data_IF_080253469921
#
_entry.id   IF_080253469921
#
_cell.length_a   1.000
_cell.length_b   1.000
_cell.length_c   1.000
_cell.angle_alpha   90.00
_cell.angle_beta   90.00
_cell.angle_gamma   90.00
#
_symmetry.space_group_name_H-M   'P 1'
#
loop_
_entity.id
_entity.type
_entity.pdbx_description
1 polymer ?
#
# COMPACT_ATOMS: atom_id res chain seq x y z
N UNK A 1 -9.99 -18.89 -9.53
CA UNK A 1 -8.45 -18.32 -10.38
C UNK A 1 -8.00 -19.25 -10.80
N UNK A 2 -7.85 -19.50 -11.82
CA UNK A 2 -6.58 -20.52 -12.66
C UNK A 2 -5.08 -20.40 -11.39
N UNK A 3 -4.58 -21.75 -11.16
CA UNK A 3 -3.48 -21.42 -10.90
C UNK A 3 -2.34 -20.94 -11.84
N UNK A 4 -2.35 -19.71 -11.88
CA UNK A 4 -1.24 -19.19 -12.93
C UNK A 4 -0.14 -18.48 -11.90
N UNK A 5 -0.67 -18.56 -10.85
CA UNK A 5 0.49 -17.93 -9.73
C UNK A 5 1.25 -18.94 -9.12
N UNK A 6 0.87 -20.39 -9.16
CA UNK A 6 1.33 -21.27 -8.96
C UNK A 6 2.13 -22.24 -9.59
N UNK A 7 2.30 -22.04 -10.64
CA UNK A 7 2.63 -23.20 -11.81
C UNK A 7 4.19 -23.99 -11.69
N UNK A 8 4.66 -23.06 -10.80
CA UNK A 8 6.24 -23.47 -10.64
C UNK A 8 6.13 -24.30 -8.92
N UNK A 9 7.66 -24.45 -8.48
CA UNK A 9 7.77 -25.11 -7.38
C UNK A 9 7.08 -24.47 -5.94
N UNK A 10 6.05 -24.93 -5.07
CA UNK A 10 6.21 -24.03 -4.24
C UNK A 10 7.60 -23.82 -3.12
N UNK A 11 7.34 -23.17 -2.44
CA UNK A 11 8.35 -21.86 -1.55
C UNK A 11 7.90 -21.96 -0.09
N UNK A 12 8.70 -21.40 1.09
CA UNK A 12 8.96 -21.46 1.88
C UNK A 12 7.86 -19.83 2.37
N UNK A 13 7.80 -19.39 1.41
CA UNK A 13 6.80 -18.02 1.01
C UNK A 13 5.38 -18.26 0.91
N UNK A 14 5.49 -19.04 0.38
CA UNK A 14 3.65 -19.50 -0.53
C UNK A 14 3.30 -21.14 0.65
N UNK A 15 3.59 -21.55 1.95
CA UNK A 15 3.08 -22.22 2.87
C UNK A 15 3.17 -21.86 4.09
N UNK A 16 2.14 -21.82 4.56
CA UNK A 16 2.44 -21.64 5.87
C UNK A 16 1.57 -22.59 6.91
N UNK A 17 1.87 -23.14 7.61
CA UNK A 17 1.73 -24.31 8.37
C UNK A 17 0.53 -24.65 8.46
N UNK A 18 -0.44 -24.37 9.56
CA UNK A 18 -2.13 -24.87 9.19
C UNK A 18 -3.12 -23.67 8.60
N UNK A 19 -3.56 -24.08 7.68
CA UNK A 19 -4.13 -22.76 6.90
C UNK A 19 -4.90 -21.41 8.34
N UNK A 20 -4.38 -20.38 7.81
CA UNK A 20 -5.06 -19.26 8.86
C UNK A 20 -6.62 -19.32 9.08
N UNK A 21 -7.49 -19.76 8.49
CA UNK A 21 -8.82 -19.86 8.83
C UNK A 21 -8.84 -20.63 9.98
N UNK A 22 -8.49 -21.58 10.10
CA UNK A 22 -8.44 -22.74 10.88
C UNK A 22 -8.06 -22.09 12.28
N UNK A 23 -6.99 -21.64 12.34
CA UNK A 23 -6.28 -20.86 13.47
C UNK A 23 -6.77 -19.64 13.60
N UNK A 24 -7.58 -18.87 13.29
CA UNK A 24 -7.79 -17.35 13.42
C UNK A 24 -7.94 -17.03 14.59
N UNK A 25 -7.47 -16.01 14.72
CA UNK A 25 -8.30 -15.16 16.52
C UNK A 25 -9.89 -15.72 16.02
N UNK A 26 -10.64 -15.41 17.44
CA UNK A 26 -11.98 -14.70 17.36
C UNK A 26 -12.27 -13.35 17.49
N UNK A 27 -10.90 -12.69 17.15
CA UNK A 27 -11.20 -11.30 16.88
C UNK A 27 -11.75 -11.24 15.28
N UNK A 28 -12.16 -9.89 14.98
CA UNK A 28 -12.56 -9.47 13.55
C UNK A 28 -10.93 -9.56 13.15
N UNK A 29 -11.12 -9.90 11.49
CA UNK A 29 -10.10 -10.02 11.00
C UNK A 29 -10.23 -8.99 9.46
N UNK A 30 -9.18 -8.09 9.37
CA UNK A 30 -9.12 -7.31 8.52
C UNK A 30 -8.01 -7.21 7.32
N UNK A 31 -8.05 -6.87 6.26
CA UNK A 31 -7.40 -7.03 5.27
C UNK A 31 -6.94 -5.65 4.75
N UNK A 32 -6.00 -5.14 5.13
CA UNK A 32 -6.31 -3.27 5.20
C UNK A 32 -4.96 -3.13 3.48
N UNK A 33 -4.84 -4.35 3.02
CA UNK A 33 -4.72 -4.05 1.55
C UNK A 33 -4.68 -4.88 0.19
N UNK A 34 -5.73 -4.05 -0.55
CA UNK A 34 -6.57 -4.79 -1.04
C UNK A 34 -7.07 -3.85 -2.33
N UNK A 35 -7.25 -4.58 -3.55
CA UNK A 35 -7.43 -3.06 -4.87
C UNK A 35 -9.33 -3.68 -5.29
N UNK A 36 -9.39 -2.56 -6.06
CA UNK A 36 -10.96 -2.59 -6.68
C UNK A 36 -10.43 -1.50 -7.90
N UNK A 37 -11.04 -1.56 -9.12
CA UNK A 37 -10.81 -1.10 -10.53
C UNK A 37 -12.65 -0.41 -10.28
N UNK A 38 -12.01 0.85 -10.63
CA UNK A 38 -13.17 1.41 -11.65
C UNK A 38 -13.04 2.08 -12.94
N UNK A 39 -13.69 0.98 -14.15
CA UNK A 39 -13.37 0.74 -15.57
C UNK A 39 -13.58 2.29 -16.12
N UNK A 40 -14.75 2.69 -15.56
CA UNK A 40 -15.14 4.44 -16.09
C UNK A 40 -14.37 5.46 -15.65
N UNK A 41 -13.19 5.16 -14.68
CA UNK A 41 -12.32 6.47 -14.75
C UNK A 41 -11.15 5.74 -15.78
N UNK A 42 -10.77 4.70 -15.99
CA UNK A 42 -9.63 4.24 -17.17
C UNK A 42 -9.85 4.48 -18.37
N UNK A 43 -11.33 4.43 -18.42
CA UNK A 43 -11.73 4.75 -20.43
C UNK A 43 -11.78 6.49 -20.24
N UNK A 44 -11.68 6.78 -18.92
CA UNK A 44 -12.21 8.54 -19.17
C UNK A 44 -10.36 8.88 -19.78
N UNK A 45 -9.56 8.78 -18.86
CA UNK A 45 -7.83 8.94 -18.56
C UNK A 45 -7.38 8.04 -20.01
N UNK A 46 -7.75 7.35 -20.52
CA UNK A 46 -6.92 6.76 -22.14
C UNK A 46 -6.59 7.29 -22.97
N UNK A 47 -7.49 8.56 -23.26
CA UNK A 47 -6.58 9.44 -24.53
C UNK A 47 -5.28 10.79 -23.96
N UNK A 48 -5.51 10.81 -22.34
CA UNK A 48 -4.58 11.30 -21.93
C UNK A 48 -3.32 10.83 -21.09
N UNK A 49 -3.35 9.40 -20.87
CA UNK A 49 -2.36 8.53 -20.31
C UNK A 49 -1.19 8.22 -21.42
N UNK A 50 -0.05 8.72 -20.95
CA UNK A 50 1.19 8.08 -21.93
C UNK A 50 1.71 6.85 -20.51
N UNK A 51 1.70 6.19 -21.54
CA UNK A 51 1.99 4.85 -20.82
C UNK A 51 3.75 4.48 -20.73
N UNK A 52 4.33 5.35 -20.87
CA UNK A 52 5.73 5.03 -20.57
C UNK A 52 5.91 6.21 -19.30
N UNK A 53 5.04 6.99 -18.80
CA UNK A 53 5.51 7.60 -17.29
C UNK A 53 4.99 6.31 -16.65
N UNK A 54 4.49 5.39 -16.55
CA UNK A 54 3.95 4.53 -15.78
C UNK A 54 5.69 3.71 -15.14
N UNK A 55 6.22 3.26 -14.35
CA UNK A 55 8.01 2.59 -14.36
C UNK A 55 7.46 1.12 -14.50
N UNK A 56 6.68 0.64 -14.33
CA UNK A 56 5.87 -0.93 -13.96
C UNK A 56 5.90 -1.40 -15.21
N UNK A 57 4.84 -0.60 -16.33
CA UNK A 57 4.65 -0.98 -17.87
C UNK A 57 5.73 -0.48 -18.24
N UNK A 58 6.60 0.97 -18.15
CA UNK A 58 7.45 1.21 -19.09
C UNK A 58 8.93 0.36 -19.37
N UNK A 59 9.38 -0.21 -18.28
CA UNK A 59 10.52 -0.81 -18.13
C UNK A 59 10.11 -2.16 -17.69
N UNK A 60 9.06 -2.95 -18.47
CA UNK A 60 8.85 -4.34 -18.37
C UNK A 60 9.23 -4.91 -19.71
N UNK A 61 10.05 -6.22 -19.41
CA UNK A 61 10.50 -6.32 -20.57
C UNK A 61 8.79 -7.97 -21.33
N UNK A 62 9.61 -7.57 -22.90
CA UNK A 62 8.29 -8.15 -23.47
C UNK A 62 7.22 -9.23 -22.79
N UNK A 63 8.21 -9.83 -22.15
CA UNK A 63 7.72 -11.36 -21.68
C UNK A 63 7.23 -10.56 -20.08
N UNK A 64 7.55 -10.42 -19.27
CA UNK A 64 6.63 -9.56 -18.62
C UNK A 64 5.23 -8.75 -19.08
N UNK A 65 5.37 -8.16 -19.73
CA UNK A 65 4.08 -7.59 -20.31
C UNK A 65 3.06 -8.53 -21.26
N UNK A 66 3.49 -9.25 -21.48
CA UNK A 66 2.78 -10.93 -21.74
C UNK A 66 2.17 -11.39 -20.54
N UNK A 67 2.73 -11.79 -19.70
CA UNK A 67 2.19 -12.04 -17.98
C UNK A 67 1.04 -11.55 -17.73
N UNK A 68 1.88 -9.47 -17.43
CA UNK A 68 0.86 -8.67 -17.34
C UNK A 68 -0.48 -8.99 -17.79
N UNK A 69 -0.61 -8.77 -19.33
CA UNK A 69 -2.19 -8.99 -20.13
C UNK A 69 -3.17 -9.71 -19.48
N UNK A 70 -2.06 -11.29 -19.57
CA UNK A 70 -2.58 -11.74 -19.35
C UNK A 70 -3.55 -11.91 -17.42
N UNK A 71 -2.34 -11.59 -16.72
CA UNK A 71 -2.60 -11.38 -15.16
C UNK A 71 -4.03 -10.20 -15.64
N UNK A 72 -4.12 -9.22 -16.14
CA UNK A 72 -5.33 -8.19 -16.11
C UNK A 72 -6.54 -9.15 -16.49
N UNK A 73 -6.40 -9.56 -17.50
CA UNK A 73 -7.49 -10.35 -18.32
C UNK A 73 -8.27 -11.49 -16.92
N UNK A 74 -7.21 -12.19 -16.57
CA UNK A 74 -7.60 -13.29 -15.04
C UNK A 74 -8.36 -12.37 -14.12
N UNK A 75 -8.02 -11.63 -13.61
CA UNK A 75 -8.13 -10.60 -12.34
C UNK A 75 -9.35 -9.76 -12.56
N UNK A 76 -9.81 -9.73 -13.57
CA UNK A 76 -10.67 -8.82 -13.84
C UNK A 76 -12.21 -9.15 -13.02
N UNK A 77 -12.24 -9.90 -13.06
CA UNK A 77 -13.56 -9.97 -11.92
C UNK A 77 -13.82 -9.88 -10.62
N UNK A 78 -12.23 -10.25 -10.15
CA UNK A 78 -11.71 -10.07 -8.93
C UNK A 78 -11.97 -8.30 -8.63
N UNK A 79 -11.43 -7.70 -9.51
CA UNK A 79 -11.25 -6.30 -9.45
C UNK A 79 -12.39 -5.33 -9.66
N UNK A 80 -13.82 -5.99 -9.93
CA UNK A 80 -14.96 -5.17 -10.32
C UNK A 80 -16.33 -5.97 -9.85
N UNK A 81 -16.05 -6.78 -8.85
CA UNK A 81 -16.84 -8.30 -8.50
C UNK A 81 -16.97 -8.70 -7.25
N UNK A 82 -17.87 -9.02 -6.70
CA UNK A 82 -17.70 -9.41 -5.77
C UNK A 82 -18.06 -10.92 -5.39
N UNK A 83 -18.54 -11.96 -6.22
CA UNK A 83 -18.51 -13.67 -6.11
C UNK A 83 -17.38 -14.01 -5.66
N UNK A 84 -16.71 -14.06 -6.72
CA UNK A 84 -14.62 -14.46 -6.09
C UNK A 84 -14.11 -14.25 -5.20
N UNK A 85 -14.20 -12.29 -4.83
CA UNK A 85 -13.44 -11.80 -3.85
C UNK A 85 -14.21 -12.77 -2.68
N UNK A 86 -15.29 -12.59 -2.33
CA UNK A 86 -15.76 -13.36 -1.15
C UNK A 86 -15.58 -14.78 -1.06
N UNK A 87 -15.41 -15.76 -2.08
CA UNK A 87 -14.89 -16.82 -1.74
C UNK A 87 -13.47 -17.30 -1.77
N UNK A 88 -12.33 -15.85 -2.23
CA UNK A 88 -11.35 -15.72 -1.69
C UNK A 88 -11.20 -15.22 0.12
N UNK A 89 -11.44 -14.03 0.21
CA UNK A 89 -11.80 -13.92 1.24
C UNK A 89 -12.65 -15.14 2.90
N UNK A 90 -13.42 -15.91 2.63
CA UNK A 90 -13.80 -16.71 3.13
C UNK A 90 -12.92 -18.29 3.57
N UNK A 91 -12.36 -18.05 2.49
CA UNK A 91 -11.66 -19.28 2.02
C UNK A 91 -9.95 -18.64 3.29
N UNK A 92 -9.60 -17.54 2.99
CA UNK A 92 -8.30 -16.81 3.64
C UNK A 92 -8.89 -16.75 5.18
N UNK A 93 -10.48 -16.78 5.75
CA UNK A 93 -10.66 -16.07 7.05
C UNK A 93 -10.58 -14.48 6.99
N UNK A 94 -10.81 -13.60 6.24
CA UNK A 94 -11.10 -12.57 6.60
C UNK A 94 -12.09 -11.65 6.55
N UNK A 95 -12.62 -11.33 7.44
CA UNK A 95 -13.69 -10.15 7.60
C UNK A 95 -13.98 -9.36 6.70
N UNK A 96 -13.20 -8.18 6.92
CA UNK A 96 -13.22 -7.35 5.64
C UNK A 96 -11.99 -6.90 5.24
N UNK A 97 -12.35 -6.28 3.86
CA UNK A 97 -11.18 -5.17 3.44
C UNK A 97 -10.88 -3.58 3.15
N UNK A 98 -10.26 -3.69 3.41
CA UNK A 98 -9.89 -2.17 3.52
C UNK A 98 -9.61 -2.39 1.22
N UNK A 99 -10.56 -1.49 0.68
CA UNK A 99 -10.44 -1.46 -1.15
C UNK A 99 -9.97 -0.48 -1.30
N UNK A 100 -9.11 -0.36 -2.10
CA UNK A 100 -8.76 1.09 -2.72
C UNK A 100 -8.59 0.71 -4.08
N UNK A 101 -8.40 1.66 -4.97
CA UNK A 101 -7.87 1.50 -6.44
C UNK A 101 -6.18 0.91 -6.79
N UNK A 102 -6.03 0.55 -8.05
CA UNK A 102 -5.23 -0.37 -8.18
C UNK A 102 -4.28 1.18 -8.68
N UNK A 103 -2.74 0.67 -8.27
CA UNK A 103 -2.04 1.65 -7.95
C UNK A 103 -1.45 2.73 -9.64
N UNK A 104 -1.73 1.85 -10.84
CA UNK A 104 -2.23 2.88 -11.73
C UNK A 104 -3.12 3.51 -12.33
N UNK A 105 -4.67 3.51 -10.92
CA UNK A 105 -5.40 4.73 -11.38
C UNK A 105 -5.17 5.47 -10.38
N UNK A 106 -4.12 5.72 -9.68
CA UNK A 106 -3.72 6.97 -9.21
C UNK A 106 -3.57 8.30 -9.88
N UNK A 107 -2.69 7.64 -11.15
CA UNK A 107 -2.75 9.37 -12.39
C UNK A 107 -1.68 9.90 -11.72
N UNK A 108 -1.31 9.93 -11.40
CA UNK A 108 -0.16 11.17 -10.73
C UNK A 108 0.97 11.49 -11.58
N UNK A 109 0.84 10.66 -13.05
CA UNK A 109 1.57 11.31 -14.19
C UNK A 109 0.89 12.20 -14.79
N UNK A 110 -0.57 12.54 -14.94
CA UNK A 110 -1.93 12.84 -15.84
C UNK A 110 -1.61 14.59 -15.50
N UNK A 111 -2.48 15.26 -16.66
CA UNK A 111 -2.06 16.47 -16.29
C UNK A 111 -3.33 16.76 -15.29
N UNK A 112 -3.37 17.94 -14.86
CA UNK A 112 -4.15 17.79 -13.25
C UNK A 112 -5.64 18.52 -13.51
N UNK A 113 -6.19 19.03 -14.91
CA UNK A 113 -7.03 19.31 -15.81
C UNK A 113 -8.01 17.37 -15.90
N UNK A 114 -6.99 16.58 -16.01
CA UNK A 114 -7.77 15.41 -16.50
C UNK A 114 -7.66 14.56 -14.45
N UNK A 115 -6.52 14.83 -13.97
CA UNK A 115 -6.68 13.84 -13.19
C UNK A 115 -7.52 14.38 -11.95
N UNK A 116 -7.97 15.52 -11.78
CA UNK A 116 -8.83 15.96 -10.89
C UNK A 116 -10.39 15.76 -10.71
N UNK A 117 -10.42 14.89 -12.09
CA UNK A 117 -12.26 14.67 -12.44
C UNK A 117 -11.67 12.79 -12.33
N UNK A 118 -10.48 12.39 -12.85
CA UNK A 118 -10.47 11.09 -12.48
C UNK A 118 -10.38 10.85 -11.11
N UNK A 119 -10.10 11.26 -9.95
CA UNK A 119 -9.75 11.04 -8.54
C UNK A 119 -11.39 11.21 -7.92
N UNK A 120 -11.96 11.99 -8.55
CA UNK A 120 -13.66 12.05 -8.37
C UNK A 120 -14.12 10.82 -8.63
N UNK A 121 -14.27 10.41 -9.94
CA UNK A 121 -14.71 9.54 -10.56
C UNK A 121 -14.44 7.96 -9.73
N UNK A 122 -13.23 7.65 -9.29
CA UNK A 122 -12.57 6.85 -8.85
C UNK A 122 -13.27 6.64 -7.26
N UNK A 123 -13.20 7.75 -6.35
CA UNK A 123 -13.54 7.88 -5.15
C UNK A 123 -15.25 7.33 -5.40
N UNK A 124 -16.16 7.97 -6.05
CA UNK A 124 -17.43 8.14 -6.41
C UNK A 124 -17.69 6.45 -6.77
N UNK A 125 -16.76 5.44 -7.59
CA UNK A 125 -16.89 4.24 -8.22
C UNK A 125 -16.42 3.69 -6.70
N UNK A 126 -15.09 3.64 -6.13
CA UNK A 126 -15.15 2.99 -4.73
C UNK A 126 -16.37 3.19 -3.43
N UNK A 127 -16.79 4.57 -3.46
CA UNK A 127 -18.19 4.52 -2.70
C UNK A 127 -19.42 3.84 -3.29
N UNK A 128 -19.03 3.96 -4.54
CA UNK A 128 -20.61 2.92 -4.28
C UNK A 128 -20.82 1.05 -4.58
N UNK A 129 -19.22 0.86 -4.80
CA UNK A 129 -18.46 -0.60 -4.74
C UNK A 129 -18.80 -0.86 -3.30
N UNK A 130 -18.62 -0.12 -2.45
CA UNK A 130 -18.66 -0.47 -0.96
C UNK A 130 -20.01 -0.41 -0.38
N UNK A 131 -20.71 0.16 -0.90
CA UNK A 131 -22.11 0.53 -0.77
C UNK A 131 -23.25 -0.42 -0.78
N UNK A 132 -22.77 -1.51 -1.31
CA UNK A 132 -23.51 -2.92 -1.34
C UNK A 132 -23.20 -3.55 -0.19
N UNK A 133 -21.75 -3.72 0.29
CA UNK A 133 -21.46 -4.33 1.02
C UNK A 133 -20.50 -3.58 2.27
N UNK A 134 -21.32 -2.87 3.27
CA UNK A 134 -20.65 -1.84 4.11
C UNK A 134 -19.94 -2.83 5.39
N UNK A 135 -20.41 -4.24 5.47
CA UNK A 135 -20.37 -5.06 6.82
C UNK A 135 -19.38 -5.56 6.14
N UNK A 136 -19.06 -6.21 4.97
CA UNK A 136 -17.07 -6.65 3.63
C UNK A 136 -16.35 -5.92 3.87
N UNK A 137 -16.37 -4.14 3.69
CA UNK A 137 -15.65 -3.92 3.18
C UNK A 137 -15.14 -2.09 3.49
N UNK A 138 -14.27 -1.70 3.72
CA UNK A 138 -13.88 -0.26 4.26
C UNK A 138 -13.15 0.77 3.20
N UNK A 139 -13.61 1.73 2.83
CA UNK A 139 -13.84 2.10 1.17
C UNK A 139 -12.33 3.39 1.62
N UNK A 140 -10.98 3.15 0.64
CA UNK A 140 -10.02 3.97 0.71
C UNK A 140 -9.83 4.02 -0.62
N UNK A 141 -9.95 6.19 -1.02
CA UNK A 141 -9.79 6.62 -1.81
C UNK A 141 -8.38 6.84 -2.62
N UNK A 142 -8.37 8.12 -3.65
CA UNK A 142 -7.26 8.55 -3.85
C UNK A 142 -7.35 10.15 -4.35
N UNK A 143 -6.04 10.67 -4.91
CA UNK A 143 -6.47 12.17 -4.27
C UNK A 143 -5.22 12.23 -5.55
N UNK A 144 -5.63 14.21 -6.51
CA UNK A 144 -4.57 14.32 -7.51
C UNK A 144 -3.54 15.17 -6.95
N UNK A 145 -2.55 14.17 -6.86
CA UNK A 145 -1.53 14.30 -5.88
C UNK A 145 -0.44 16.06 -7.09
N UNK A 146 -1.00 16.10 -7.90
CA UNK A 146 -0.25 16.71 -8.74
C UNK A 146 -0.28 18.26 -8.13
N UNK A 147 -1.14 18.55 -7.76
CA UNK A 147 -1.26 19.62 -6.64
C UNK A 147 -2.13 19.46 -5.35
N UNK A 148 -1.15 20.45 -4.04
CA UNK A 148 -1.29 19.80 -2.79
C UNK A 148 -2.68 20.32 -2.53
N UNK A 149 -3.05 21.28 -3.04
CA UNK A 149 -4.39 22.33 -2.75
C UNK A 149 -5.84 21.28 -3.11
N UNK A 150 -5.76 21.02 -4.73
CA UNK A 150 -6.65 20.03 -5.28
C UNK A 150 -6.56 18.66 -4.55
N UNK A 151 -5.32 17.91 -3.98
CA UNK A 151 -5.18 16.68 -3.17
C UNK A 151 -6.06 16.81 -1.61
N UNK A 152 -5.71 17.68 -1.44
CA UNK A 152 -6.30 18.36 -0.07
C UNK A 152 -7.98 18.69 0.39
N UNK A 153 -8.20 19.15 -1.00
CA UNK A 153 -9.87 19.63 -1.07
C UNK A 153 -10.39 17.80 -1.45
N UNK A 154 -9.65 17.23 -2.20
CA UNK A 154 -10.48 15.77 -2.44
C UNK A 154 -9.95 14.66 -1.33
N UNK A 155 -9.28 14.74 -0.77
CA UNK A 155 -8.94 14.44 0.71
C UNK A 155 -10.26 14.29 1.90
N UNK A 156 -10.52 15.59 1.93
CA UNK A 156 -11.77 16.12 2.65
C UNK A 156 -12.81 15.95 2.26
N UNK A 157 -13.03 15.73 0.76
CA UNK A 157 -14.42 15.40 0.10
C UNK A 157 -14.28 13.71 0.58
N UNK A 158 -13.50 12.72 0.16
CA UNK A 158 -13.52 11.91 0.90
C UNK A 158 -13.89 10.90 2.18
N UNK A 159 -13.50 12.04 3.05
CA UNK A 159 -13.72 11.86 4.18
C UNK A 159 -14.97 11.90 5.14
N UNK A 160 -14.99 13.18 4.30
CA UNK A 160 -16.01 13.68 4.94
C UNK A 160 -17.45 13.76 4.72
N UNK A 161 -17.73 13.58 3.17
CA UNK A 161 -18.95 13.04 1.96
C UNK A 161 -19.00 11.93 1.76
N UNK A 162 -17.96 11.15 1.46
CA UNK A 162 -17.85 9.42 1.43
C UNK A 162 -17.41 8.76 2.35
N UNK A 163 -17.15 9.15 3.39
CA UNK A 163 -17.31 8.43 4.95
C UNK A 163 -15.89 7.53 4.78
N UNK A 164 -14.88 7.94 3.36
CA UNK A 164 -13.91 7.36 3.56
C UNK A 164 -13.16 7.25 4.94
N UNK A 165 -11.53 6.06 4.81
CA UNK A 165 -10.57 6.27 6.09
C UNK A 165 -9.69 6.62 5.84
N UNK A 166 -9.03 6.81 4.64
CA UNK A 166 -7.80 7.17 4.29
C UNK A 166 -8.18 7.04 2.27
N UNK A 167 -7.32 7.48 1.50
CA UNK A 167 -6.40 7.69 0.75
C UNK A 167 -5.19 6.79 0.06
N UNK A 168 -5.04 6.28 -1.11
CA UNK A 168 -3.93 5.54 -1.55
C UNK A 168 -3.18 6.91 -2.90
N UNK A 169 -1.88 6.77 -1.93
CA UNK A 169 -1.07 8.09 -3.13
C UNK A 169 0.37 7.42 -3.68
N UNK A 170 0.81 7.63 -4.82
CA UNK A 170 2.25 6.65 -5.20
C UNK A 170 3.51 7.59 -4.36
N UNK A 171 4.24 6.30 -4.15
CA UNK A 171 5.76 6.91 -3.76
C UNK A 171 6.42 8.36 -4.21
N UNK A 172 5.82 8.62 -5.58
CA UNK A 172 6.27 10.20 -5.89
C UNK A 172 5.32 10.80 -6.86
N UNK A 173 5.06 12.11 -7.70
CA UNK A 173 4.72 12.29 -8.26
C UNK A 173 5.32 13.13 -9.42
N UNK A 174 5.44 12.33 -10.38
CA UNK A 174 5.62 12.99 -12.02
C UNK A 174 7.56 13.05 -11.53
N UNK A 175 8.46 12.40 -10.30
CA UNK A 175 9.98 12.67 -10.69
C UNK A 175 9.70 13.55 -9.18
N UNK A 176 8.81 13.87 -8.68
CA UNK A 176 8.52 14.42 -7.39
C UNK A 176 8.77 13.97 -5.91
N UNK A 177 9.86 13.75 -5.17
CA UNK A 177 9.42 13.51 -4.11
C UNK A 177 8.10 13.81 -3.23
N UNK A 178 7.52 13.01 -2.00
CA UNK A 178 6.30 13.06 -1.54
C UNK A 178 6.75 14.49 -0.51
N UNK A 179 7.76 14.48 -0.22
CA UNK A 179 8.50 15.81 0.75
C UNK A 179 8.58 17.04 -0.14
N UNK A 180 8.46 17.73 -1.21
CA UNK A 180 8.15 18.61 -1.80
C UNK A 180 7.26 19.34 -1.44
N UNK A 181 7.63 20.62 -0.87
CA UNK A 181 6.84 21.69 -0.39
C UNK A 181 5.11 22.13 -1.33
N UNK A 182 5.54 21.85 -2.51
CA UNK A 182 4.52 21.82 -2.78
C UNK A 182 3.33 20.39 -2.49
N UNK A 183 3.37 19.73 -1.85
CA UNK A 183 2.68 19.01 -1.35
C UNK A 183 2.44 19.02 0.67
N UNK A 184 2.96 20.13 1.03
CA UNK A 184 2.40 20.68 2.34
C UNK A 184 0.68 20.44 2.72
N UNK A 185 0.16 21.40 1.81
CA UNK A 185 -1.25 21.66 2.18
C UNK A 185 -1.96 19.67 2.07
N UNK A 186 -1.65 19.47 1.49
CA UNK A 186 -2.34 17.69 1.82
C UNK A 186 -1.63 17.05 3.08
N UNK A 187 -0.54 17.06 3.51
CA UNK A 187 0.43 16.49 4.21
C UNK A 187 -0.56 17.08 5.89
N UNK A 188 -0.72 18.76 5.62
CA UNK A 188 -1.77 19.30 6.66
C UNK A 188 -2.90 19.01 6.70
N UNK A 189 -4.00 18.81 5.84
CA UNK A 189 -4.92 18.11 5.82
C UNK A 189 -4.87 16.64 6.57
N UNK A 190 -4.48 15.99 5.53
CA UNK A 190 -4.23 14.36 6.17
C UNK A 190 -4.26 14.63 7.92
N UNK A 191 -3.24 14.66 8.76
CA UNK A 191 -3.28 14.77 9.51
C UNK A 191 -4.36 15.56 10.76
N UNK A 192 -4.70 17.38 9.61
CA UNK A 192 -6.47 17.54 10.56
C UNK A 192 -7.71 16.88 10.55
N UNK A 193 -8.03 15.44 9.61
CA UNK A 193 -8.68 14.80 9.21
C UNK A 193 -7.99 13.23 9.91
N UNK A 194 -7.42 12.92 10.26
CA UNK A 194 -6.75 11.95 10.69
C UNK A 194 -6.90 11.00 10.06
N UNK A 195 -6.48 10.94 8.62
CA UNK A 195 -7.15 10.48 7.57
C UNK A 195 -5.02 9.57 7.49
N UNK A 196 -5.95 7.80 7.09
CA UNK A 196 -4.73 6.99 6.53
C UNK A 196 -4.15 7.32 5.22
N UNK A 197 -2.98 7.81 5.24
CA UNK A 197 -2.55 7.77 3.48
C UNK A 197 -1.46 6.52 3.79
N UNK A 198 -1.67 5.88 2.43
CA UNK A 198 -0.98 4.60 2.16
C UNK A 198 -0.40 4.93 1.02
N UNK A 199 0.71 4.43 1.09
CA UNK A 199 1.87 4.69 0.15
C UNK A 199 2.25 3.45 -0.52
N UNK A 200 1.87 3.50 -1.94
CA UNK A 200 1.94 2.07 -3.00
C UNK A 200 2.91 2.98 -4.37
N UNK A 201 3.78 1.86 -3.88
CA UNK A 201 4.72 2.30 -5.10
C UNK A 201 4.42 1.42 -6.48
N UNK A 202 4.42 2.23 -7.75
CA UNK A 202 4.21 1.56 -8.96
C UNK A 202 5.29 1.03 -10.03
N UNK A 203 6.42 0.44 -9.70
CA UNK A 203 7.45 0.47 -10.17
C UNK A 203 8.67 1.60 -9.82
N UNK A 204 9.82 1.19 -9.63
CA UNK A 204 11.09 2.15 -9.35
C UNK A 204 11.09 3.09 -10.96
N UNK A 205 11.25 4.20 -10.75
CA UNK A 205 11.12 5.69 -11.74
C UNK A 205 12.56 5.55 -12.37
N UNK A 206 13.21 5.08 -12.59
CA UNK A 206 14.39 4.57 -12.96
C UNK A 206 15.05 3.16 -13.18
N UNK A 207 14.01 2.54 -13.69
CA UNK A 207 13.89 0.90 -13.52
C UNK A 207 14.42 0.52 -15.05
N UNK A 208 15.63 0.89 -15.56
CA UNK A 208 15.77 1.04 -16.72
C UNK A 208 16.74 -0.64 -16.53
N UNK A 209 17.78 -0.77 -15.56
CA UNK A 209 18.46 -1.80 -15.35
C UNK A 209 17.69 -3.49 -14.22
N UNK A 210 15.95 -3.11 -13.90
CA UNK A 210 15.09 -3.87 -13.27
C UNK A 210 14.23 -4.11 -14.61
N UNK A 211 14.77 -4.24 -15.89
CA UNK A 211 13.63 -4.76 -16.64
C UNK A 211 13.44 -6.52 -16.77
N UNK A 212 13.94 -7.03 -16.51
CA UNK A 212 13.97 -8.36 -16.39
C UNK A 212 13.63 -8.99 -15.59
N UNK A 213 12.81 -10.40 -15.27
CA UNK A 213 12.96 -10.86 -14.48
C UNK A 213 11.61 -10.45 -13.10
N UNK A 214 10.86 -9.88 -13.70
CA UNK A 214 10.10 -8.86 -13.30
C UNK A 214 10.46 -8.17 -11.98
N UNK A 215 12.10 -8.04 -11.99
CA UNK A 215 12.81 -6.79 -11.08
C UNK A 215 12.08 -5.58 -10.96
N UNK A 216 11.48 -5.20 -12.09
CA UNK A 216 10.93 -3.35 -11.36
C UNK A 216 9.59 -3.75 -10.28
N UNK A 217 9.04 -4.97 -10.25
CA UNK A 217 8.24 -5.33 -8.70
C UNK A 217 9.16 -5.35 -7.92
N UNK A 218 9.94 -7.06 -7.93
CA UNK A 218 10.15 -7.78 -7.19
C UNK A 218 11.51 -6.68 -5.96
N UNK A 219 12.35 -5.68 -6.78
CA UNK A 219 13.21 -4.98 -6.53
C UNK A 219 12.56 -3.56 -6.18
N UNK A 220 12.28 -2.96 -7.52
CA UNK A 220 11.74 -1.82 -7.99
C UNK A 220 10.44 -1.42 -6.91
N UNK A 221 9.98 -2.20 -6.67
CA UNK A 221 8.36 -1.42 -5.44
C UNK A 221 8.96 -1.50 -4.25
N UNK A 222 9.85 -2.44 -3.68
CA UNK A 222 10.06 -1.98 -2.01
C UNK A 222 11.43 -1.16 -2.16
N UNK A 223 12.19 -0.70 -3.22
CA UNK A 223 13.45 0.39 -3.51
C UNK A 223 12.29 1.44 -3.07
N UNK A 224 11.49 1.87 -4.53
CA UNK A 224 10.80 2.94 -4.70
C UNK A 224 9.75 3.84 -3.50
N UNK A 225 9.26 2.72 -2.39
CA UNK A 225 8.68 3.05 -1.10
C UNK A 225 9.58 3.51 0.00
N UNK A 226 11.47 2.75 -0.22
CA UNK A 226 12.14 2.94 0.50
C UNK A 226 12.22 4.16 0.69
N UNK A 227 12.79 4.62 -0.82
CA UNK A 227 12.94 6.31 -1.46
C UNK A 227 11.97 7.12 -0.57
N UNK A 228 10.54 6.76 -1.18
CA UNK A 228 10.02 7.96 -0.22
C UNK A 228 9.60 8.12 1.18
N UNK A 229 10.20 7.24 1.92
CA UNK A 229 10.12 7.15 3.57
C UNK A 229 10.91 7.94 3.75
N UNK A 230 12.24 7.57 3.17
CA UNK A 230 13.61 8.12 3.56
C UNK A 230 13.23 9.58 3.43
N UNK A 231 13.01 10.34 2.48
CA UNK A 231 12.40 11.80 2.01
C UNK A 231 11.53 11.82 3.01
N UNK A 232 10.57 11.15 3.42
CA UNK A 232 9.22 12.18 4.19
C UNK A 232 9.85 12.09 5.55
N UNK A 233 10.65 11.56 6.18
CA UNK A 233 11.94 11.59 7.21
C UNK A 233 12.90 12.77 7.46
N UNK A 234 14.08 12.68 6.20
CA UNK A 234 15.08 13.82 6.22
C UNK A 234 14.61 14.89 6.01
N UNK A 235 13.52 15.31 5.16
CA UNK A 235 12.89 16.38 4.80
C UNK A 235 11.89 16.98 5.90
N UNK A 236 11.76 15.92 6.87
CA UNK A 236 11.16 16.36 8.09
C UNK A 236 9.62 16.50 8.22
N UNK A 237 9.12 15.74 7.05
CA UNK A 237 7.54 15.57 7.31
C UNK A 237 7.30 15.19 7.90
N UNK A 238 7.37 14.08 8.77
CA UNK A 238 7.66 13.16 9.79
C UNK A 238 7.77 14.15 11.03
N UNK A 239 8.78 15.27 11.16
CA UNK A 239 9.11 15.69 12.03
C UNK A 239 7.60 17.11 12.25
N UNK A 240 7.32 17.85 11.50
CA UNK A 240 6.35 18.67 11.10
C UNK A 240 4.88 18.46 11.38
N UNK A 241 4.78 16.70 10.97
CA UNK A 241 3.17 16.62 11.29
C UNK A 241 3.19 15.24 11.92
N UNK A 242 3.56 15.25 13.86
CA UNK A 242 3.73 14.61 14.23
C UNK A 242 2.35 12.96 14.71
N UNK A 243 1.44 13.58 14.57
CA UNK A 243 0.05 12.86 14.42
C UNK A 243 -0.56 12.17 12.69
N UNK A 244 0.97 12.33 11.92
CA UNK A 244 0.22 11.88 10.31
C UNK A 244 0.71 10.26 10.62
N UNK A 245 -0.83 9.59 9.85
CA UNK A 245 -0.86 7.93 9.99
C UNK A 245 -0.46 7.71 8.29
N UNK A 246 0.65 7.32 8.26
CA UNK A 246 1.49 7.16 6.80
C UNK A 246 1.09 5.47 6.70
N UNK A 247 0.84 4.78 6.22
CA UNK A 247 0.93 3.41 5.93
C UNK A 247 1.30 2.68 4.54
N UNK A 248 3.01 2.02 4.30
CA UNK A 248 3.51 1.66 3.63
C UNK A 248 3.80 0.40 3.83
N UNK A 249 3.10 -0.07 2.34
CA UNK A 249 2.75 -1.47 2.51
C UNK A 249 4.17 -1.95 1.98
N UNK A 250 4.21 -3.35 1.22
CA UNK A 250 5.03 -4.39 1.45
C UNK A 250 5.90 -4.21 2.50
N UNK A 251 5.60 -4.47 3.78
CA UNK A 251 6.54 -4.21 4.56
C UNK A 251 7.25 -2.94 5.53
N UNK A 252 7.02 -1.80 3.81
CA UNK A 252 7.16 -0.37 4.20
C UNK A 252 8.96 -1.02 3.54
N UNK A 253 9.27 -1.55 2.54
CA UNK A 253 9.90 -1.65 1.17
C UNK A 253 11.27 -2.18 2.53
N UNK A 254 12.32 -1.69 2.08
CA UNK A 254 13.66 -2.20 2.48
C UNK A 254 14.54 -1.16 3.67
N UNK A 255 13.42 -0.09 4.26
CA UNK A 255 13.82 0.72 5.37
C UNK A 255 13.86 -0.25 7.02
N UNK A 256 13.33 -0.75 6.95
CA UNK A 256 13.25 -1.47 8.76
C UNK A 256 14.52 -2.38 8.37
N UNK A 257 15.26 -2.54 7.20
CA UNK A 257 15.99 -3.99 6.95
C UNK A 257 17.67 -3.49 7.43
N UNK A 258 17.54 -2.26 6.72
CA UNK A 258 18.67 -1.52 6.96
C UNK A 258 18.78 -0.01 7.59
N UNK A 259 18.12 -0.01 8.61
CA UNK A 259 17.68 1.20 8.89
C UNK A 259 19.19 1.76 9.63
N UNK A 260 19.74 0.74 11.09
CA UNK A 260 21.00 1.13 11.61
C UNK A 260 22.05 1.76 10.78
N UNK A 261 21.92 2.10 9.40
CA UNK A 261 22.64 2.86 8.57
C UNK A 261 22.01 4.39 8.51
N UNK A 262 21.43 4.43 8.48
CA UNK A 262 20.40 6.09 8.27
C UNK A 262 21.11 6.62 10.21
N UNK A 263 20.85 6.01 11.24
CA UNK A 263 21.60 6.68 12.17
C UNK A 263 22.80 7.15 12.37
N UNK A 264 23.56 6.06 11.29
CA UNK A 264 25.55 5.98 11.48
C UNK A 264 25.44 7.37 10.93
N UNK A 265 24.98 7.04 9.45
CA UNK A 265 24.91 8.58 9.03
C UNK A 265 24.41 9.86 8.96
N UNK A 266 23.52 9.56 10.32
CA UNK A 266 23.30 11.17 10.43
C UNK A 266 24.16 11.95 11.55
N UNK A 267 24.58 10.76 12.36
CA UNK A 267 25.38 11.16 13.59
C UNK A 267 26.47 11.38 13.10
N UNK A 268 27.37 11.14 11.77
CA UNK A 268 28.43 11.01 11.13
C UNK A 268 28.96 12.41 10.28
N UNK A 269 27.47 13.16 9.74
CA UNK A 269 28.07 13.91 8.39
C UNK A 269 26.54 14.55 8.83
N UNK A 270 26.96 16.45 8.27
CA UNK A 270 26.46 17.37 8.28
C UNK A 270 24.92 17.12 7.21
N UNK A 271 25.54 17.19 6.17
CA UNK A 271 24.49 16.38 5.14
C UNK A 271 23.68 15.54 5.77
N UNK A 272 23.67 14.62 5.93
CA UNK A 272 23.06 13.57 6.40
C UNK A 272 22.31 14.01 7.91
N UNK A 273 23.00 14.56 8.85
CA UNK A 273 22.38 14.78 9.68
C UNK A 273 20.79 16.16 9.20
N UNK A 274 20.91 16.53 8.14
CA UNK A 274 20.08 17.61 7.71
C UNK A 274 19.54 18.60 9.10
N UNK A 275 18.07 18.92 9.19
CA UNK A 275 17.27 19.58 10.28
C UNK A 275 16.68 18.51 11.64
N UNK A 276 17.26 17.06 11.16
CA UNK A 276 16.13 16.39 11.88
C UNK A 276 16.81 16.70 13.80
N UNK A 277 15.97 16.64 14.33
CA UNK A 277 16.32 16.55 16.07
C UNK A 277 16.46 15.28 16.38
N UNK A 278 15.71 14.60 15.88
CA UNK A 278 16.39 12.98 16.46
C UNK A 278 16.54 11.98 15.24
N UNK A 279 17.24 10.73 15.99
CA UNK A 279 17.90 10.30 14.84
C UNK A 279 16.81 9.80 14.11
N UNK A 280 17.08 9.53 12.87
CA UNK A 280 15.96 8.70 11.74
C UNK A 280 15.41 7.57 12.12
N UNK A 281 15.68 6.62 12.63
CA UNK A 281 14.84 5.51 13.25
C UNK A 281 14.02 5.51 14.10
N UNK A 282 13.88 6.63 14.94
CA UNK A 282 13.15 7.29 15.93
C UNK A 282 11.34 7.47 15.19
N UNK A 283 11.62 7.30 13.84
CA UNK A 283 10.48 7.98 13.01
C UNK A 283 10.12 6.55 12.21
N UNK A 284 10.48 5.38 12.62
CA UNK A 284 9.99 4.26 12.24
C UNK A 284 8.74 4.19 12.99
N UNK A 285 8.92 4.09 14.47
CA UNK A 285 7.09 3.79 15.42
C UNK A 285 6.35 5.00 14.89
N UNK A 286 6.42 5.59 13.87
CA UNK A 286 5.15 6.36 13.61
C UNK A 286 4.80 6.20 12.11
N UNK A 287 5.23 4.74 11.33
CA UNK A 287 4.54 4.27 10.04
C UNK A 287 4.10 3.07 10.39
N UNK A 288 3.33 2.78 10.10
CA UNK A 288 2.54 1.43 10.05
C UNK A 288 3.40 0.93 8.63
N UNK A 289 2.85 -0.25 8.36
CA UNK A 289 3.27 -1.11 7.61
C UNK A 289 2.44 -2.66 7.47
N UNK A 290 2.75 -3.21 6.21
CA UNK A 290 1.28 -4.29 5.69
C UNK A 290 2.81 -5.44 6.42
N UNK A 291 1.97 -6.86 6.76
CA UNK A 291 2.19 -8.13 6.75
C UNK A 291 3.09 -9.05 5.33
N UNK A 292 2.64 -8.23 4.02
CA UNK A 292 3.42 -8.43 3.05
C UNK A 292 4.53 -8.69 2.39
N UNK A 293 5.03 -9.70 3.66
CA UNK A 293 7.06 -9.93 3.53
C UNK A 293 7.28 -11.12 3.12
N UNK A 294 6.26 -12.58 3.29
CA UNK A 294 6.11 -13.35 3.17
C UNK A 294 6.61 -14.58 3.65
N UNK A 295 7.58 -14.14 4.92
CA UNK A 295 8.35 -14.85 5.17
C UNK A 295 8.16 -15.11 6.93
N UNK A 296 7.95 -15.99 8.07
CA UNK A 296 7.96 -15.46 9.53
C UNK A 296 9.06 -14.87 9.75
N UNK A 297 10.61 -14.96 9.75
CA UNK A 297 11.50 -14.34 10.38
C UNK A 297 11.54 -12.52 10.00
N UNK A 298 10.74 -12.24 8.34
CA UNK A 298 10.91 -11.21 7.88
C UNK A 298 9.79 -10.35 9.14
N UNK A 299 8.66 -10.85 9.15
CA UNK A 299 7.12 -10.35 9.84
C UNK A 299 7.63 -10.16 10.75
N UNK A 300 8.78 -11.16 11.96
CA UNK A 300 9.05 -10.57 13.22
C UNK A 300 10.27 -9.32 13.24
N UNK A 301 10.89 -9.76 12.17
CA UNK A 301 11.37 -7.90 12.46
C UNK A 301 10.97 -7.13 11.76
N UNK A 302 9.34 -6.76 11.09
CA UNK A 302 8.62 -5.73 10.49
C UNK A 302 8.29 -5.58 12.39
N UNK A 303 7.52 -6.19 13.55
CA UNK A 303 6.94 -6.44 14.64
C UNK A 303 8.36 -5.52 15.52
N UNK A 304 8.97 -6.15 15.41
CA UNK A 304 10.54 -5.67 16.25
C UNK A 304 11.06 -4.33 15.85
N UNK A 305 11.06 -3.83 14.41
CA UNK A 305 11.46 -2.26 14.34
C UNK A 305 10.19 -1.11 14.20
N UNK A 306 9.15 -1.41 13.68
CA UNK A 306 7.86 -0.75 13.71
C UNK A 306 7.65 -0.83 14.73
N UNK A 307 7.47 -2.04 15.42
CA UNK A 307 6.18 -1.81 16.79
C UNK A 307 5.10 -2.63 16.50
N UNK A 308 4.46 -3.41 17.60
CA UNK A 308 3.70 -4.06 17.30
C UNK A 308 2.38 -3.41 17.01
N UNK A 309 1.99 -2.42 17.58
CA UNK A 309 1.13 -1.29 16.55
C UNK A 309 0.88 -0.87 15.53
N UNK A 310 2.14 -0.58 14.82
CA UNK A 310 2.57 -0.38 13.45
C UNK A 310 2.37 -1.41 12.44
N UNK A 311 2.12 -2.69 12.64
CA UNK A 311 1.88 -3.54 11.64
C UNK A 311 0.68 -3.74 11.22
N UNK A 312 0.04 -4.38 10.13
CA UNK A 312 -1.17 -4.25 10.03
C UNK A 312 -1.17 -5.39 9.03
N UNK A 313 -2.28 -6.15 9.33
CA UNK A 313 -2.35 -7.14 7.94
C UNK A 313 -2.61 -6.94 6.64
N UNK A 314 -2.25 -7.53 5.27
CA UNK A 314 -2.06 -6.83 3.74
C UNK A 314 -2.29 -8.11 3.33
N UNK A 315 -2.59 -8.46 2.13
CA UNK A 315 -2.57 -9.27 1.12
C UNK A 315 -2.16 -8.90 -0.20
N UNK A 316 -2.27 -7.58 -0.73
CA UNK A 316 -1.90 -7.31 -2.33
C UNK A 316 -3.00 -8.00 -3.17
N UNK A 317 -4.56 -8.54 -2.68
CA UNK A 317 -5.02 -9.32 -3.20
C UNK A 317 -5.61 -7.90 -4.61
N UNK A 318 -6.04 -8.34 -5.37
CA UNK A 318 -6.20 -9.91 -6.04
C UNK A 318 -4.47 -9.89 -7.30
N UNK A 319 -3.43 -9.32 -7.32
CA UNK A 319 -2.26 -9.62 -7.84
C UNK A 319 -1.40 -10.70 -7.42
N UNK A 320 -0.49 -10.95 -8.54
CA UNK A 320 0.44 -12.31 -8.49
C UNK A 320 0.80 -12.23 -6.91
N UNK A 321 1.58 -11.41 -6.71
CA UNK A 321 2.32 -10.98 -5.74
C UNK A 321 1.81 -11.40 -4.52
N UNK A 322 0.54 -11.56 -4.44
CA UNK A 322 -0.65 -11.84 -2.72
C UNK A 322 -0.40 -12.80 -2.18
N UNK A 323 -0.38 -12.29 -0.98
CA UNK A 323 -0.34 -13.19 0.01
C UNK A 323 -1.68 -14.48 0.67
N UNK A 324 -1.27 -15.28 0.02
CA UNK A 324 -2.64 -16.23 -0.07
C UNK A 324 -3.09 -16.68 1.19
N UNK A 325 -2.63 -16.87 2.20
CA UNK A 325 -2.64 -16.96 3.75
C UNK A 325 -2.34 -15.65 4.47
N UNK A 326 -3.08 -15.01 4.37
CA UNK A 326 -2.56 -13.73 5.95
C UNK A 326 -2.25 -14.13 7.15
N UNK A 327 -3.80 -14.52 7.52
CA UNK A 327 -3.64 -14.94 9.21
C UNK A 327 -2.29 -16.48 9.53
N UNK A 328 -2.27 -17.18 8.05
CA UNK A 328 -1.54 -18.52 8.24
C UNK A 328 0.12 -17.97 8.18
N UNK A 329 0.52 -16.72 7.90
CA UNK A 329 1.75 -16.38 7.86
C UNK A 329 1.85 -15.38 9.21
N UNK A 330 0.48 -14.57 9.63
CA UNK A 330 1.30 -14.25 11.13
C UNK A 330 1.05 -15.55 12.40
N UNK A 331 0.28 -16.51 12.06
CA UNK A 331 0.41 -17.55 12.90
C UNK A 331 1.87 -18.31 13.12
N UNK A 332 2.35 -18.43 11.66
CA UNK A 332 3.66 -18.73 10.91
C UNK A 332 4.89 -18.42 11.95
N UNK A 333 4.79 -17.27 12.71
CA UNK A 333 5.71 -16.73 13.66
C UNK A 333 5.74 -17.59 15.11
N UNK A 334 6.14 -18.47 15.64
CA UNK A 334 6.16 -18.72 16.84
C UNK A 334 6.23 -17.90 17.90
N UNK A 335 6.98 -17.13 18.02
CA UNK A 335 6.72 -16.04 18.77
C UNK A 335 5.54 -15.08 19.61
N UNK A 336 4.45 -15.40 18.25
CA UNK A 336 3.59 -14.68 18.13
C UNK A 336 2.50 -15.26 19.24
N UNK A 337 2.01 -14.55 20.18
CA UNK A 337 1.14 -15.20 21.11
C UNK A 337 -0.53 -14.69 20.39
N UNK A 338 -1.52 -15.52 21.09
CA UNK A 338 -2.81 -15.11 20.77
C UNK A 338 -3.30 -13.59 20.94
N UNK A 339 -2.76 -12.81 21.64
CA UNK A 339 -3.14 -11.29 22.14
C UNK A 339 -2.13 -10.29 20.30
N UNK A 340 -1.02 -11.27 20.59
CA UNK A 340 -0.21 -10.54 19.38
C UNK A 340 -0.78 -10.63 17.68
N UNK A 341 -1.01 -11.51 18.00
CA UNK A 341 -1.80 -12.53 16.29
C UNK A 341 -3.50 -11.63 16.40
N UNK A 342 -3.90 -11.92 17.23
CA UNK A 342 -5.47 -10.42 17.34
C UNK A 342 -5.28 -9.22 16.50
N UNK A 343 -3.64 -8.55 17.50
CA UNK A 343 -3.61 -7.50 17.13
C UNK A 343 -3.48 -7.05 15.68
N UNK A 344 -2.08 -8.56 14.82
CA UNK A 344 -2.04 -7.76 13.39
C UNK A 344 -2.73 -8.55 13.01
N UNK A 345 -3.80 -9.26 12.73
CA UNK A 345 -4.41 -9.70 11.94
C UNK A 345 -6.31 -8.67 11.75
N UNK A 346 -6.19 -7.91 12.58
CA UNK A 346 -7.43 -6.83 13.17
C UNK A 346 -7.06 -6.04 13.65
N UNK A 347 -6.42 -6.08 14.74
CA UNK A 347 -7.20 -4.87 16.11
C UNK A 347 -6.06 -3.71 15.47
N UNK A 348 -4.82 -3.83 14.96
CA UNK A 348 -4.58 -2.82 14.11
C UNK A 348 -5.04 -1.80 13.55
N UNK A 349 -5.35 -2.76 12.30
CA UNK A 349 -5.99 -2.35 11.24
C UNK A 349 -7.58 -1.52 11.98
N UNK A 350 -8.41 -1.88 12.99
CA UNK A 350 -9.44 -1.38 13.42
C UNK A 350 -8.98 0.18 14.28
N UNK A 351 -7.63 -0.05 15.21
CA UNK A 351 -7.46 0.93 15.68
C UNK A 351 -6.91 2.47 14.56
N UNK A 352 -5.84 1.96 13.37
CA UNK A 352 -5.64 3.00 12.84
C UNK A 352 -6.66 3.94 12.04
N UNK A 353 -7.91 2.83 11.64
CA UNK A 353 -8.75 3.20 10.68
C UNK A 353 -9.46 4.09 11.44
N UNK A 354 -10.10 4.23 13.17
CA UNK A 354 -10.70 4.77 13.94
C UNK A 354 -12.05 4.36 13.79
N UNK A 355 -12.07 2.68 13.80
CA UNK A 355 -13.45 2.32 13.84
C UNK A 355 -13.49 1.28 14.93
#
# INVERSE_FOLDING_TARGET
MADIWNKYADTAARKHGKPGRDVRPKSITIDAHTHIAVPRAGEFIKPHLDVSTIPLAHFASAETKAINAKQEADIRGCMTGYDERFAIMDKMGVDMQLVMPPPPQCYHTVALEYAVPAARMINEGVAEFVSRHKDRFIPCGTVPMQDGNEAAKELEHCMKRLGFKGVEILTNVAGKELSDPAFAPFWKKAEELGALVIIHPNGFTEGQRLSRHYFNNVIGNPFETTLALHYLIFDGVLERHPNLKIFAIHGGGYLGAYSGRIDHAWGARSDSHANLPKPPTSYLKKVYVDTVVFTPGQLKALVDTFGLDHVIMGTDYPFDMLEHDPIGHVASVDSFDEKTRAALVGGNAKMSLGM
#
